data_IF_338675014606
#
_entry.id   IF_338675014606
#
_cell.length_a   1.000
_cell.length_b   1.000
_cell.length_c   1.000
_cell.angle_alpha   90.00
_cell.angle_beta   90.00
_cell.angle_gamma   90.00
#
_symmetry.space_group_name_H-M   'P 1'
#
loop_
_entity.id
_entity.type
_entity.pdbx_description
1 polymer ?
#
# COMPACT_ATOMS: atom_id res chain seq x y z
N UNK A 1 -45.15 -36.61 22.70
CA UNK A 1 -44.06 -36.11 21.61
C UNK A 1 -44.12 -34.62 21.43
N UNK A 2 -42.70 -34.33 22.18
CA UNK A 2 -42.59 -32.62 21.89
C UNK A 2 -41.76 -32.33 20.27
N UNK A 3 -42.81 -31.84 19.48
CA UNK A 3 -41.96 -31.35 18.26
C UNK A 3 -40.99 -30.56 18.65
N UNK A 4 -39.83 -31.14 17.98
CA UNK A 4 -38.30 -30.85 17.68
C UNK A 4 -38.65 -29.41 16.67
N UNK A 5 -39.18 -28.35 16.70
CA UNK A 5 -38.66 -26.93 15.92
C UNK A 5 -37.12 -26.65 16.11
N UNK A 6 -36.18 -27.44 15.68
CA UNK A 6 -34.80 -27.65 14.94
C UNK A 6 -34.84 -25.99 14.00
N UNK A 7 -35.45 -24.78 14.36
CA UNK A 7 -35.48 -23.96 13.78
C UNK A 7 -34.02 -23.51 12.63
N UNK A 8 -34.02 -24.34 11.54
CA UNK A 8 -32.69 -23.84 10.70
C UNK A 8 -32.56 -22.72 10.09
N UNK A 9 -31.80 -22.24 11.38
CA UNK A 9 -30.64 -21.28 11.26
C UNK A 9 -30.22 -20.62 9.82
N UNK A 10 -30.95 -20.11 8.96
CA UNK A 10 -30.71 -19.54 7.71
C UNK A 10 -29.72 -18.75 7.38
N UNK A 11 -28.65 -18.84 6.64
CA UNK A 11 -26.96 -18.31 6.46
C UNK A 11 -27.62 -17.21 5.87
N UNK A 12 -27.11 -15.65 6.21
CA UNK A 12 -27.66 -14.51 5.59
C UNK A 12 -27.26 -14.42 4.46
N UNK A 13 -28.25 -13.80 3.17
CA UNK A 13 -27.62 -13.79 2.29
C UNK A 13 -27.77 -12.71 1.71
N UNK A 14 -26.61 -12.07 1.46
CA UNK A 14 -26.67 -11.03 0.83
C UNK A 14 -27.54 -10.32 -0.54
N UNK A 15 -27.55 -9.05 -0.69
CA UNK A 15 -28.28 -8.82 -2.03
C UNK A 15 -26.99 -8.45 -2.51
N UNK A 16 -27.09 -8.64 -4.10
CA UNK A 16 -26.16 -8.43 -5.39
C UNK A 16 -25.64 -7.03 -5.14
N UNK A 17 -27.18 -6.23 -5.02
CA UNK A 17 -26.52 -4.36 -5.15
C UNK A 17 -25.99 -4.13 -4.09
N UNK A 18 -25.76 -4.54 -3.11
CA UNK A 18 -24.70 -4.46 -2.09
C UNK A 18 -23.34 -5.12 -2.06
N UNK A 19 -23.07 -6.06 -3.20
CA UNK A 19 -21.50 -6.23 -3.70
C UNK A 19 -21.30 -5.37 -4.32
N UNK A 20 -21.99 -4.46 -5.18
CA UNK A 20 -21.77 -3.51 -6.50
C UNK A 20 -20.95 -2.37 -5.64
N UNK A 21 -21.97 -1.46 -4.67
CA UNK A 21 -21.46 -0.78 -4.00
C UNK A 21 -20.16 -1.29 -3.03
N UNK A 22 -20.30 -2.12 -2.02
CA UNK A 22 -18.75 -2.37 -1.54
C UNK A 22 -17.61 -2.59 -2.09
N UNK A 23 -17.78 -3.31 -3.93
CA UNK A 23 -16.81 -3.30 -5.20
C UNK A 23 -16.09 -1.67 -4.86
N UNK A 24 -17.42 -0.86 -5.53
CA UNK A 24 -17.04 0.91 -5.95
C UNK A 24 -16.13 1.72 -4.52
N UNK A 25 -16.83 1.32 -3.49
CA UNK A 25 -15.56 1.06 -2.39
C UNK A 25 -14.24 1.67 -2.80
N UNK A 26 -14.07 -0.02 -2.43
CA UNK A 26 -12.60 -0.68 -2.75
C UNK A 26 -11.71 -0.55 -3.60
N UNK A 27 -12.43 -0.02 -4.66
CA UNK A 27 -11.51 0.82 -5.85
C UNK A 27 -11.84 2.50 -5.81
N UNK A 28 -12.87 3.17 -5.45
CA UNK A 28 -12.38 4.20 -5.02
C UNK A 28 -11.45 4.52 -4.08
N UNK A 29 -11.23 3.73 -3.00
CA UNK A 29 -10.65 4.36 -1.40
C UNK A 29 -9.10 3.57 -1.89
N UNK A 30 -9.09 2.78 -3.12
CA UNK A 30 -7.51 2.21 -3.26
C UNK A 30 -7.09 2.46 -4.59
N UNK A 31 -7.63 3.15 -5.10
CA UNK A 31 -7.34 4.24 -6.18
C UNK A 31 -6.59 5.47 -5.96
N UNK A 32 -7.12 6.38 -4.58
CA UNK A 32 -6.34 7.49 -4.09
C UNK A 32 -5.21 7.18 -4.06
N UNK A 33 -4.83 6.28 -3.08
CA UNK A 33 -3.17 6.07 -2.76
C UNK A 33 -2.11 5.92 -4.40
N UNK A 34 -3.07 5.24 -4.83
CA UNK A 34 -2.50 4.93 -6.63
C UNK A 34 -2.05 6.22 -7.56
N UNK A 35 -2.81 6.85 -7.31
CA UNK A 35 -3.17 7.99 -8.15
C UNK A 35 -2.07 9.06 -7.22
N UNK A 36 -1.99 9.20 -6.49
CA UNK A 36 -1.56 9.69 -5.15
C UNK A 36 0.30 10.00 -6.04
N UNK A 37 0.76 7.91 -5.69
CA UNK A 37 1.95 8.08 -6.06
C UNK A 37 2.22 7.96 -7.78
N UNK A 38 1.43 7.84 -8.72
CA UNK A 38 1.46 7.91 -9.65
C UNK A 38 1.13 9.71 -10.50
N UNK A 39 0.31 10.19 -9.53
CA UNK A 39 1.01 12.10 -10.04
C UNK A 39 2.37 12.49 -9.05
N UNK A 40 2.78 11.79 -7.87
CA UNK A 40 4.00 12.04 -6.88
C UNK A 40 5.32 11.71 -8.24
N UNK A 41 5.60 10.72 -8.74
CA UNK A 41 6.21 10.46 -9.46
C UNK A 41 6.82 10.68 -10.77
N UNK A 42 4.82 11.08 -11.76
CA UNK A 42 5.20 11.65 -12.83
C UNK A 42 4.72 13.13 -13.60
N UNK A 43 4.37 13.96 -12.16
CA UNK A 43 4.26 15.14 -12.07
C UNK A 43 5.11 15.77 -11.26
N UNK A 44 4.97 15.53 -10.05
CA UNK A 44 5.26 16.34 -9.00
C UNK A 44 7.06 16.12 -8.99
N UNK A 45 7.76 15.01 -8.99
CA UNK A 45 8.99 14.53 -9.28
C UNK A 45 9.74 15.08 -10.32
N UNK A 46 9.38 15.10 -11.93
CA UNK A 46 10.33 16.07 -12.87
C UNK A 46 10.20 17.35 -12.84
N UNK A 47 9.36 17.70 -12.22
CA UNK A 47 9.28 19.47 -12.04
C UNK A 47 9.79 19.75 -10.68
N UNK A 48 10.21 19.00 -9.16
CA UNK A 48 10.80 19.70 -8.18
C UNK A 48 11.84 18.64 -7.92
N UNK A 49 12.17 17.31 -8.39
CA UNK A 49 13.20 16.15 -8.08
C UNK A 49 13.55 15.95 -9.21
N UNK A 50 13.93 16.33 -10.41
CA UNK A 50 15.07 15.95 -11.29
C UNK A 50 15.98 15.90 -11.28
N UNK A 51 17.11 14.80 -11.25
CA UNK A 51 18.40 14.97 -11.39
C UNK A 51 18.84 14.85 -9.66
N UNK A 52 18.13 15.01 -8.65
CA UNK A 52 18.66 14.66 -7.47
C UNK A 52 18.17 13.01 -7.00
N UNK A 53 18.08 12.29 -7.31
CA UNK A 53 17.91 10.95 -7.07
C UNK A 53 19.69 10.21 -6.60
N UNK A 54 19.35 9.69 -5.45
CA UNK A 54 20.24 8.78 -4.75
C UNK A 54 20.83 7.83 -5.85
N UNK A 55 21.80 7.12 -5.37
CA UNK A 55 22.41 5.89 -5.93
C UNK A 55 21.72 4.82 -5.48
N UNK A 56 20.31 4.75 -6.19
CA UNK A 56 19.71 3.57 -5.29
C UNK A 56 20.21 1.96 -5.71
N UNK A 57 20.82 1.66 -6.70
CA UNK A 57 22.04 0.66 -6.94
C UNK A 57 22.33 0.39 -6.43
N UNK A 58 23.17 1.41 -6.34
CA UNK A 58 24.66 1.14 -5.54
C UNK A 58 24.30 0.71 -3.90
N UNK A 59 23.26 1.25 -3.27
CA UNK A 59 22.62 0.93 -1.78
C UNK A 59 21.99 -0.47 -2.46
N UNK A 60 20.92 -1.09 -3.48
CA UNK A 60 20.66 -2.35 -3.12
C UNK A 60 21.57 -3.33 -3.42
N UNK A 61 22.50 -3.21 -4.58
CA UNK A 61 23.73 -3.85 -4.52
C UNK A 61 24.42 -4.15 -3.01
N UNK A 62 24.94 -3.27 -2.13
CA UNK A 62 24.97 -3.39 -1.17
C UNK A 62 24.14 -4.17 -0.10
N UNK A 63 22.98 -3.85 0.40
CA UNK A 63 22.14 -4.55 1.05
C UNK A 63 22.34 -6.39 0.40
N UNK A 64 22.19 -6.36 -0.86
CA UNK A 64 21.64 -7.71 -1.71
C UNK A 64 22.90 -8.29 -2.31
N UNK A 65 24.22 -8.25 -1.72
CA UNK A 65 25.54 -8.89 -2.52
C UNK A 65 25.43 -10.13 -3.30
N UNK A 66 24.40 -11.16 -3.02
CA UNK A 66 23.77 -12.21 -3.94
C UNK A 66 23.27 -12.23 -5.21
N UNK A 67 22.81 -10.57 -5.54
CA UNK A 67 21.88 -10.17 -6.64
C UNK A 67 22.61 -10.19 -7.64
N UNK A 68 23.37 -11.49 -8.47
CA UNK A 68 24.14 -11.06 -9.64
C UNK A 68 23.36 -10.77 -10.82
N UNK A 69 23.60 -10.17 -11.84
CA UNK A 69 22.74 -9.41 -13.28
C UNK A 69 23.28 -8.08 -13.21
N UNK A 70 21.39 -7.87 -13.46
CA UNK A 70 20.80 -6.66 -13.46
C UNK A 70 21.73 -5.38 -12.87
N UNK A 71 21.34 -5.65 -11.56
CA UNK A 71 21.78 -4.76 -10.66
C UNK A 71 23.29 -3.75 -10.77
N UNK A 72 23.75 -5.19 -10.38
CA UNK A 72 24.87 -4.23 -10.60
C UNK A 72 25.63 -3.82 -12.19
N UNK A 73 25.43 -3.39 -13.49
CA UNK A 73 25.05 -3.27 -14.31
C UNK A 73 24.18 -1.31 -14.38
N UNK A 74 23.16 -1.81 -13.79
CA UNK A 74 22.69 -0.41 -12.92
C UNK A 74 23.52 0.24 -12.18
N UNK A 75 23.80 -0.18 -11.09
CA UNK A 75 24.82 0.38 -10.54
C UNK A 75 25.72 1.08 -11.18
N UNK A 76 26.95 0.44 -11.99
CA UNK A 76 27.94 1.28 -13.38
C UNK A 76 27.02 2.20 -13.84
N UNK A 77 25.62 1.77 -14.35
CA UNK A 77 25.17 2.88 -15.12
C UNK A 77 24.94 3.89 -14.41
N UNK A 78 24.21 4.18 -13.26
CA UNK A 78 24.50 5.21 -12.44
C UNK A 78 25.43 6.08 -11.68
N UNK A 79 26.28 5.91 -12.30
CA UNK A 79 28.15 6.00 -11.82
C UNK A 79 28.31 7.16 -12.33
N UNK A 80 28.11 8.37 -11.47
CA UNK A 80 29.06 9.60 -12.25
C UNK A 80 30.69 9.82 -12.44
N UNK A 81 30.80 10.05 -13.69
CA UNK A 81 31.65 9.92 -14.20
C UNK A 81 32.73 11.00 -13.55
N UNK A 82 33.62 11.29 -14.32
CA UNK A 82 34.64 12.94 -13.95
C UNK A 82 33.97 14.07 -14.56
N UNK A 83 33.91 14.87 -14.24
CA UNK A 83 33.23 16.00 -15.05
C UNK A 83 33.64 16.32 -16.38
N UNK A 84 34.49 15.83 -16.22
CA UNK A 84 35.11 16.28 -18.17
C UNK A 84 34.38 15.67 -18.93
N UNK A 85 32.82 14.84 -19.20
CA UNK A 85 32.29 14.62 -20.05
C UNK A 85 30.85 15.34 -19.57
N UNK A 86 29.94 16.24 -20.05
CA UNK A 86 28.99 16.67 -19.78
C UNK A 86 27.84 15.70 -20.21
N UNK A 87 27.72 15.19 -21.28
CA UNK A 87 27.17 14.31 -21.61
C UNK A 87 27.11 12.87 -21.11
N UNK A 88 27.75 11.78 -21.01
CA UNK A 88 28.02 10.86 -20.09
C UNK A 88 27.79 11.01 -18.49
N UNK A 89 27.55 12.79 -18.10
CA UNK A 89 26.81 13.03 -16.88
C UNK A 89 25.58 13.16 -17.06
N UNK A 90 24.82 13.39 -17.87
CA UNK A 90 23.89 13.92 -18.28
C UNK A 90 22.53 12.59 -18.16
N UNK A 91 23.30 11.45 -18.83
CA UNK A 91 23.22 9.84 -18.48
C UNK A 91 22.82 9.50 -17.41
N UNK A 92 24.31 9.45 -16.77
CA UNK A 92 24.22 9.05 -15.71
C UNK A 92 22.82 9.37 -14.51
N UNK A 93 22.59 10.61 -14.58
CA UNK A 93 21.77 11.24 -13.63
C UNK A 93 20.40 10.80 -14.07
N UNK A 94 20.21 10.83 -15.56
CA UNK A 94 19.16 10.38 -15.91
C UNK A 94 18.73 8.96 -15.54
N UNK A 95 19.89 8.13 -15.58
CA UNK A 95 19.72 7.05 -14.97
C UNK A 95 19.20 6.49 -13.41
N UNK A 96 20.30 7.20 -12.62
CA UNK A 96 19.59 7.58 -11.25
C UNK A 96 18.25 7.75 -10.95
N UNK A 97 17.97 8.53 -11.70
CA UNK A 97 16.26 9.09 -11.69
C UNK A 97 15.34 7.73 -12.10
N UNK A 98 15.72 7.10 -13.41
CA UNK A 98 14.58 5.93 -13.72
C UNK A 98 15.16 4.65 -12.38
N UNK A 99 16.16 4.48 -11.92
CA UNK A 99 16.48 3.49 -11.38
C UNK A 99 15.41 4.01 -9.75
N UNK A 100 15.22 5.33 -9.41
CA UNK A 100 14.89 5.66 -7.87
C UNK A 100 13.52 5.41 -8.25
N UNK A 101 12.81 6.33 -9.31
CA UNK A 101 11.39 5.98 -9.76
C UNK A 101 10.96 4.38 -9.75
N UNK A 102 11.63 3.73 -10.34
CA UNK A 102 11.22 2.55 -10.41
C UNK A 102 11.01 1.67 -8.76
N UNK A 103 12.13 2.39 -8.36
CA UNK A 103 12.76 1.35 -6.74
C UNK A 103 11.20 1.97 -5.50
N UNK A 104 11.20 3.19 -6.10
CA UNK A 104 9.42 3.66 -5.06
C UNK A 104 8.27 3.26 -5.28
N UNK A 105 8.18 2.86 -6.83
CA UNK A 105 7.09 2.29 -7.46
C UNK A 105 6.95 0.87 -6.90
N UNK A 106 8.01 0.13 -6.71
CA UNK A 106 7.89 -1.31 -6.40
C UNK A 106 7.76 -1.08 -5.31
N UNK A 107 8.92 -0.76 -4.35
CA UNK A 107 8.04 0.08 -2.70
C UNK A 107 6.74 -0.44 -2.04
N UNK A 108 6.33 0.91 -3.19
CA UNK A 108 4.93 1.09 -2.93
C UNK A 108 3.37 -0.05 -3.41
N UNK A 109 3.78 -0.32 -4.90
CA UNK A 109 3.15 -1.16 -5.08
C UNK A 109 2.83 -2.49 -4.44
N UNK A 110 4.33 -2.78 -3.66
CA UNK A 110 4.38 -3.93 -2.96
C UNK A 110 3.35 -3.94 -1.21
N UNK A 111 3.96 -2.65 -0.93
CA UNK A 111 3.42 -2.07 0.33
C UNK A 111 1.71 -2.27 0.10
N UNK A 112 1.04 -1.53 -1.13
CA UNK A 112 -0.31 -1.54 -1.70
C UNK A 112 -0.72 -2.94 -1.58
N UNK A 113 -0.59 -3.68 -2.20
CA UNK A 113 -0.51 -5.00 -2.94
C UNK A 113 -0.73 -6.03 -1.22
N UNK A 114 0.50 -6.21 -0.61
CA UNK A 114 0.21 -6.81 0.89
C UNK A 114 -1.35 -5.88 1.87
N UNK A 115 -1.19 -4.93 1.73
CA UNK A 115 -2.25 -3.63 2.57
C UNK A 115 -3.61 -4.40 1.84
N UNK A 116 -3.58 -4.38 0.31
CA UNK A 116 -5.29 -5.00 -0.28
C UNK A 116 -5.31 -6.31 0.21
N UNK A 117 -4.33 -6.95 0.41
CA UNK A 117 -4.03 -8.46 0.21
C UNK A 117 -4.64 -9.29 1.83
N UNK A 118 -3.96 -8.48 2.60
CA UNK A 118 -4.80 -8.58 4.38
C UNK A 118 -5.91 -8.02 4.29
N UNK A 119 -6.43 -7.15 3.76
CA UNK A 119 -7.30 -6.56 3.99
C UNK A 119 -8.83 -7.43 3.51
N UNK A 120 -8.57 -8.24 1.94
CA UNK A 120 -9.52 -9.21 1.87
C UNK A 120 -9.47 -10.57 2.00
N UNK A 121 -7.91 -11.21 2.58
CA UNK A 121 -8.13 -12.01 3.55
C UNK A 121 -9.04 -11.65 4.72
N UNK A 122 -8.88 -10.79 5.30
CA UNK A 122 -9.80 -10.75 6.33
C UNK A 122 -11.17 -10.62 6.30
N UNK A 123 -11.91 -9.59 5.35
CA UNK A 123 -12.85 -10.15 4.80
C UNK A 123 -13.42 -11.27 4.25
N UNK A 124 -12.54 -12.42 3.80
CA UNK A 124 -12.60 -13.52 3.28
C UNK A 124 -13.13 -14.86 4.71
N UNK A 125 -12.35 -14.06 5.87
CA UNK A 125 -12.82 -14.77 6.76
C UNK A 125 -13.73 -14.72 7.70
N UNK A 126 -14.44 -13.56 7.11
CA UNK A 126 -15.61 -13.02 7.90
C UNK A 126 -16.85 -13.12 6.49
N UNK A 127 -16.75 -14.02 5.75
CA UNK A 127 -17.72 -14.04 5.15
C UNK A 127 -19.03 -15.15 5.65
N UNK A 128 -19.11 -15.96 6.05
CA UNK A 128 -19.87 -16.59 6.52
C UNK A 128 -20.10 -16.73 8.09
N UNK A 129 -21.64 -16.03 8.59
CA UNK A 129 -21.75 -16.13 9.95
C UNK A 129 -23.39 -16.48 9.96
N UNK A 130 -23.76 -17.23 10.90
CA UNK A 130 -25.03 -17.57 11.72
C UNK A 130 -25.60 -16.73 12.68
N UNK A 131 -24.60 -16.25 13.97
CA UNK A 131 -24.91 -15.31 14.62
C UNK A 131 -24.82 -13.50 14.85
N UNK A 132 -25.16 -13.19 14.15
CA UNK A 132 -24.58 -11.47 14.06
C UNK A 132 -24.08 -11.04 15.08
N UNK A 133 -24.45 -10.68 16.55
CA UNK A 133 -23.68 -10.29 17.48
C UNK A 133 -22.16 -10.66 17.84
N UNK A 134 -21.71 -12.19 17.84
CA UNK A 134 -20.68 -12.90 17.83
C UNK A 134 -19.91 -12.47 16.56
N UNK A 135 -20.31 -12.19 15.98
CA UNK A 135 -19.55 -12.26 14.41
C UNK A 135 -18.99 -11.19 14.38
N UNK A 136 -20.39 -10.05 14.51
CA UNK A 136 -19.46 -8.46 15.12
C UNK A 136 -18.43 -8.45 16.25
N UNK A 137 -18.53 -9.11 17.45
CA UNK A 137 -17.70 -8.96 17.94
C UNK A 137 -16.05 -9.52 17.91
N UNK A 138 -16.45 -10.80 17.27
CA UNK A 138 -15.10 -11.40 16.34
C UNK A 138 -14.20 -10.76 15.42
N UNK A 139 -15.34 -9.65 14.48
CA UNK A 139 -14.73 -8.57 13.14
C UNK A 139 -13.84 -7.69 14.07
N UNK A 140 -14.40 -7.12 15.47
CA UNK A 140 -13.84 -5.82 15.75
C UNK A 140 -12.58 -6.40 16.59
N UNK A 141 -12.54 -7.13 17.29
CA UNK A 141 -11.10 -7.47 17.90
C UNK A 141 -10.06 -8.07 16.42
N UNK A 142 -11.13 -8.99 15.38
CA UNK A 142 -9.83 -8.70 14.61
C UNK A 142 -9.44 -7.77 13.72
N UNK A 143 -9.82 -6.71 13.66
CA UNK A 143 -9.94 -5.05 13.50
C UNK A 143 -8.77 -4.54 14.08
N UNK A 144 -9.30 -4.50 15.20
CA UNK A 144 -7.99 -4.21 16.38
C UNK A 144 -6.48 -4.57 15.55
N UNK A 145 -6.41 -5.94 15.61
CA UNK A 145 -5.13 -6.68 15.14
C UNK A 145 -4.88 -6.51 14.06
N UNK A 146 -5.53 -6.46 12.84
CA UNK A 146 -5.31 -6.23 11.21
C UNK A 146 -5.05 -4.89 11.16
N UNK A 147 -5.34 -3.46 11.68
CA UNK A 147 -4.57 -2.49 11.85
C UNK A 147 -3.84 -2.39 11.83
N UNK A 148 -3.41 -2.30 13.54
CA UNK A 148 -1.62 -2.23 13.68
C UNK A 148 -0.73 -2.78 12.47
N UNK A 149 -0.73 -4.40 11.63
CA UNK A 149 -0.51 -4.72 11.21
C UNK A 149 -0.18 -4.19 9.70
N UNK A 150 -1.35 -3.33 9.10
CA UNK A 150 -1.17 -2.77 8.17
C UNK A 150 -0.07 -1.80 8.17
N UNK A 151 -0.50 -0.79 9.66
CA UNK A 151 0.22 0.31 9.51
C UNK A 151 1.88 0.14 9.37
N UNK A 152 2.04 -1.21 10.53
CA UNK A 152 3.17 -1.76 10.86
C UNK A 152 4.15 -1.86 8.94
N UNK A 153 3.04 -2.52 8.61
CA UNK A 153 3.91 -3.26 6.82
C UNK A 153 3.78 -1.63 5.93
N UNK A 154 3.22 -0.88 6.41
CA UNK A 154 3.12 0.56 5.57
C UNK A 154 4.58 1.46 6.08
N UNK A 155 4.46 1.48 7.34
CA UNK A 155 5.66 1.96 8.06
C UNK A 155 6.82 1.47 7.42
N UNK A 156 7.13 0.00 8.06
CA UNK A 156 8.47 -0.77 7.41
C UNK A 156 8.87 -0.27 6.04
N UNK A 157 7.86 -0.10 5.30
CA UNK A 157 8.21 0.26 3.29
C UNK A 157 8.57 1.40 3.59
N UNK A 158 7.74 2.22 4.25
CA UNK A 158 8.40 3.97 4.38
C UNK A 158 9.78 4.30 5.00
N UNK A 159 9.79 3.49 5.91
CA UNK A 159 11.41 3.10 6.92
C UNK A 159 12.58 2.88 5.84
N UNK A 160 11.98 1.78 5.22
CA UNK A 160 13.30 1.47 4.27
C UNK A 160 13.11 1.92 2.83
N UNK A 161 12.18 2.97 2.26
CA UNK A 161 12.44 3.78 1.41
C UNK A 161 13.59 5.03 1.76
N UNK A 162 13.32 5.34 3.01
CA UNK A 162 13.79 6.97 3.64
C UNK A 162 15.33 5.75 3.82
N UNK A 163 15.49 4.65 4.35
CA UNK A 163 17.06 4.32 4.88
C UNK A 163 17.66 3.97 3.72
N UNK A 164 17.17 3.20 2.37
CA UNK A 164 17.77 2.77 1.56
C UNK A 164 18.36 4.40 0.86
N UNK A 165 17.24 5.44 0.73
CA UNK A 165 17.39 6.08 -0.41
C UNK A 165 17.29 7.53 0.16
N UNK A 166 16.40 8.51 0.59
CA UNK A 166 15.85 9.44 0.83
C UNK A 166 16.79 10.31 1.78
N UNK A 167 17.32 9.51 2.65
CA UNK A 167 18.37 9.91 4.02
C UNK A 167 20.00 9.77 3.05
N UNK A 168 19.80 9.71 2.11
CA UNK A 168 21.31 9.95 1.64
C UNK A 168 21.25 11.25 -0.13
N UNK A 169 19.45 11.91 -0.06
CA UNK A 169 19.96 12.49 -1.19
C UNK A 169 20.39 14.01 -0.22
N UNK A 170 21.42 14.67 -1.50
CA UNK A 170 21.89 15.57 -1.26
C UNK A 170 20.39 17.19 -1.14
N UNK A 171 20.68 18.30 -0.51
CA UNK A 171 19.90 18.98 -0.06
C UNK A 171 17.86 18.73 -0.48
N UNK A 172 17.76 17.99 0.12
CA UNK A 172 16.88 17.44 0.57
C UNK A 172 15.23 18.49 0.58
N UNK A 173 14.16 18.51 0.40
CA UNK A 173 13.52 19.49 0.13
C UNK A 173 12.28 18.78 1.09
N UNK A 174 10.82 20.05 1.15
CA UNK A 174 9.62 19.49 1.56
C UNK A 174 8.72 18.42 0.87
N UNK A 175 9.61 18.73 -0.75
CA UNK A 175 8.78 18.09 -1.89
C UNK A 175 9.45 16.47 -2.09
N UNK A 176 10.63 16.00 -1.40
CA UNK A 176 10.52 15.18 -1.33
C UNK A 176 10.13 14.38 -0.55
N UNK A 177 9.80 14.88 0.68
CA UNK A 177 9.07 14.13 1.64
C UNK A 177 7.32 13.95 1.11
N UNK A 178 6.66 14.63 0.54
CA UNK A 178 5.91 14.66 -0.05
C UNK A 178 5.49 13.85 -1.31
N UNK A 179 6.76 13.80 -2.55
CA UNK A 179 6.53 12.92 -3.27
C UNK A 179 6.41 11.36 -2.64
N UNK A 180 7.19 10.72 -1.90
CA UNK A 180 7.68 9.69 -1.32
C UNK A 180 7.03 9.08 -0.12
N UNK A 181 6.34 9.89 0.85
CA UNK A 181 5.47 9.00 1.87
C UNK A 181 4.25 9.15 1.95
N UNK A 182 3.30 10.12 1.53
CA UNK A 182 2.00 10.09 1.48
C UNK A 182 0.88 9.07 1.20
N UNK A 183 1.81 7.92 0.10
CA UNK A 183 1.13 7.00 -0.25
C UNK A 183 0.75 6.17 0.36
N UNK A 184 2.01 5.62 1.41
CA UNK A 184 1.94 5.06 3.25
C UNK A 184 0.84 5.24 3.74
N UNK A 185 0.53 6.46 4.06
CA UNK A 185 -0.31 7.16 4.95
C UNK A 185 -2.00 7.07 4.37
N UNK A 186 -1.93 7.12 2.59
CA UNK A 186 -2.87 6.83 1.89
C UNK A 186 -3.18 5.67 1.82
N UNK A 187 -2.73 4.44 1.57
CA UNK A 187 -3.09 2.76 1.97
C UNK A 187 -3.27 2.70 3.49
N UNK A 188 -3.37 2.83 4.35
CA UNK A 188 -3.89 3.13 5.86
C UNK A 188 -5.32 3.34 6.00
N UNK A 189 -5.25 4.73 5.49
CA UNK A 189 -6.68 5.54 5.55
C UNK A 189 -7.29 4.46 4.86
N UNK A 190 -7.61 4.36 3.39
CA UNK A 190 -8.12 3.96 2.48
C UNK A 190 -8.37 2.09 3.07
N UNK A 191 -7.45 1.37 3.94
CA UNK A 191 -7.97 0.38 4.65
C UNK A 191 -8.60 0.41 5.29
N UNK A 192 -8.82 1.71 6.20
CA UNK A 192 -9.63 1.91 7.79
C UNK A 192 -10.98 2.72 6.89
N UNK A 193 -11.13 2.96 5.67
CA UNK A 193 -11.85 3.33 5.04
C UNK A 193 -12.92 2.51 4.85
N UNK A 194 -12.14 1.06 4.23
CA UNK A 194 -12.68 0.03 3.63
C UNK A 194 -13.69 -0.79 4.73
N UNK A 195 -12.29 -0.89 5.81
CA UNK A 195 -12.95 -1.41 7.19
C UNK A 195 -14.28 -1.20 7.74
N UNK A 196 -14.64 -0.21 8.04
CA UNK A 196 -15.64 0.84 8.38
C UNK A 196 -17.20 0.51 7.35
N UNK A 197 -16.82 1.19 6.20
CA UNK A 197 -17.56 0.86 4.80
C UNK A 197 -18.05 -0.37 4.40
N UNK A 198 -17.23 -1.30 3.89
CA UNK A 198 -17.30 -2.06 3.51
C UNK A 198 -16.86 -3.67 3.95
N UNK A 199 -17.74 -3.63 5.41
CA UNK A 199 -17.59 -4.99 6.41
C UNK A 199 -18.48 -6.12 5.66
N UNK A 200 -18.03 -7.22 6.55
CA UNK A 200 -18.84 -8.40 5.77
C UNK A 200 -20.86 -8.08 6.29
N UNK A 201 -21.22 -8.42 5.39
CA UNK A 201 -22.24 -7.89 4.99
C UNK A 201 -23.64 -8.98 6.42
N UNK A 202 -23.01 -9.60 6.80
CA UNK A 202 -23.61 -10.65 7.96
C UNK A 202 -24.03 -9.80 9.02
N UNK A 203 -23.38 -8.66 8.61
CA UNK A 203 -23.14 -7.48 10.75
C UNK A 203 -24.04 -6.02 9.55
N UNK A 204 -24.26 -6.06 8.33
CA UNK A 204 -24.78 -4.99 8.35
C UNK A 204 -26.61 -5.15 7.32
N UNK A 205 -26.81 -6.12 8.05
CA UNK A 205 -28.33 -6.47 7.67
C UNK A 205 -29.27 -5.64 8.23
N UNK A 206 -29.38 -5.96 9.63
CA UNK A 206 -30.91 -5.84 10.29
C UNK A 206 -30.61 -4.15 11.32
N UNK A 207 -29.55 -3.91 12.11
CA UNK A 207 -29.66 -2.65 12.90
C UNK A 207 -27.83 -2.11 12.53
N UNK A 208 -28.06 -0.68 12.50
CA UNK A 208 -26.87 0.54 12.85
C UNK A 208 -25.97 -0.26 13.69
N UNK A 209 -25.11 -1.26 13.39
CA UNK A 209 -24.21 -1.62 13.67
C UNK A 209 -22.73 -1.08 13.51
N UNK A 210 -22.51 -0.54 12.25
CA UNK A 210 -21.86 0.57 11.81
C UNK A 210 -21.63 1.59 12.79
N UNK A 211 -22.68 2.43 12.81
CA UNK A 211 -21.98 3.61 13.44
C UNK A 211 -20.78 3.88 14.48
N UNK A 212 -19.96 2.67 14.97
CA UNK A 212 -19.16 2.37 15.78
C UNK A 212 -17.63 1.53 15.87
N UNK A 213 -17.42 1.41 15.11
CA UNK A 213 -16.02 1.11 14.64
C UNK A 213 -15.14 2.23 13.96
#
# INVERSE_FOLDING_TARGET
MPQNHAQRIKPLRLRPANRIKVLLCYLVCFAVPLLWQWAALRVLYPYKLANTAPSIAETLCALLPWVQGSLPEMAKAARLPDRSDPAHWAEALKARDEHWLLFLGACFLVAFALTLLIQLWWRFRHRKGVNASRMADKARRSYRLTMPVILAVNAVFALFVYLAGVQHIPARTVWDYLAYFPAYGLNVLAAMACFRLAAPSVISGKHAFFKRL
#
